data_IF_198747261695
#
_entry.id   IF_198747261695
#
_cell.length_a   1.000
_cell.length_b   1.000
_cell.length_c   1.000
_cell.angle_alpha   90.00
_cell.angle_beta   90.00
_cell.angle_gamma   90.00
#
_symmetry.space_group_name_H-M   'P 1'
#
loop_
_entity.id
_entity.type
_entity.pdbx_description
1 polymer ?
#
# COMPACT_ATOMS: atom_id res chain seq x y z
N UNK A 1 -39.11 2.95 -1.25
CA UNK A 1 -37.65 3.55 -1.27
C UNK A 1 -37.12 2.73 -0.21
N UNK A 2 -37.69 2.19 0.78
CA UNK A 2 -36.73 1.33 1.77
C UNK A 2 -36.43 0.05 1.43
N UNK A 3 -36.79 -0.79 0.11
CA UNK A 3 -36.67 -1.58 -0.17
C UNK A 3 -35.22 -1.57 -0.89
N UNK A 4 -35.25 -0.54 -1.62
CA UNK A 4 -33.77 -0.14 -2.56
C UNK A 4 -32.56 0.13 -2.00
N UNK A 5 -32.96 0.75 -0.80
CA UNK A 5 -31.79 0.93 -0.19
C UNK A 5 -31.15 -0.24 0.80
N UNK A 6 -32.51 -1.03 0.88
CA UNK A 6 -31.71 -2.66 1.95
C UNK A 6 -30.95 -3.39 1.20
N UNK A 7 -31.97 -3.29 -0.30
CA UNK A 7 -31.13 -4.42 -1.16
C UNK A 7 -29.49 -3.90 -1.73
N UNK A 8 -29.28 -2.70 -1.57
CA UNK A 8 -27.95 -1.79 -1.77
C UNK A 8 -27.07 -1.99 -0.56
N UNK A 9 -27.80 -2.23 0.50
CA UNK A 9 -27.01 -2.12 1.82
C UNK A 9 -26.56 -3.45 1.90
N UNK A 10 -27.38 -4.96 1.75
CA UNK A 10 -27.08 -6.39 1.42
C UNK A 10 -26.28 -6.10 0.32
N UNK A 11 -25.97 -5.59 -0.84
CA UNK A 11 -24.90 -6.02 -1.94
C UNK A 11 -23.64 -5.10 -1.52
N UNK A 12 -23.65 -4.31 -1.19
CA UNK A 12 -22.45 -3.53 -0.36
C UNK A 12 -21.54 -4.30 0.46
N UNK A 13 -22.15 -4.40 1.77
CA UNK A 13 -21.98 -5.67 2.81
C UNK A 13 -21.31 -6.62 2.28
N UNK A 14 -21.97 -7.13 1.40
CA UNK A 14 -21.70 -8.61 0.61
C UNK A 14 -20.25 -8.88 -0.07
N UNK A 15 -20.18 -7.61 -0.92
CA UNK A 15 -18.91 -7.23 -1.80
C UNK A 15 -17.78 -6.20 -1.27
N UNK A 16 -18.34 -5.61 -0.07
CA UNK A 16 -17.17 -4.42 0.50
C UNK A 16 -16.35 -5.03 1.22
N UNK A 17 -17.20 -6.04 2.60
CA UNK A 17 -16.17 -6.32 3.63
C UNK A 17 -15.56 -7.38 3.81
N UNK A 18 -15.33 -8.23 2.72
CA UNK A 18 -14.36 -9.63 1.86
C UNK A 18 -12.93 -8.48 1.81
N UNK A 19 -12.71 -7.19 1.77
CA UNK A 19 -11.85 -6.07 2.12
C UNK A 19 -10.95 -5.99 3.03
N UNK A 20 -11.98 -5.89 4.24
CA UNK A 20 -11.43 -5.35 5.99
C UNK A 20 -10.24 -5.85 6.25
N UNK A 21 -9.96 -6.97 5.53
CA UNK A 21 -9.09 -7.16 6.51
C UNK A 21 -7.72 -6.59 5.86
N UNK A 22 -7.87 -6.51 4.68
CA UNK A 22 -6.72 -6.10 3.54
C UNK A 22 -6.97 -4.72 3.64
N UNK A 23 -7.74 -3.35 3.81
CA UNK A 23 -7.60 -2.23 4.18
C UNK A 23 -6.98 -1.70 5.44
N UNK A 24 -7.38 -2.89 6.49
CA UNK A 24 -6.96 -3.01 8.11
C UNK A 24 -5.17 -3.13 8.26
N UNK A 25 -4.71 -3.99 7.33
CA UNK A 25 -3.53 -4.09 7.00
C UNK A 25 -2.52 -3.06 6.91
N UNK A 26 -3.35 -2.46 5.80
CA UNK A 26 -2.57 -1.59 4.85
C UNK A 26 -2.66 -0.16 6.09
N UNK A 27 -4.03 -0.51 6.68
CA UNK A 27 -4.09 1.35 7.03
C UNK A 27 -3.02 1.07 8.61
N UNK A 28 -3.08 0.06 9.22
CA UNK A 28 -1.96 -0.19 10.02
C UNK A 28 -0.45 0.16 9.85
N UNK A 29 -0.09 -0.09 8.35
CA UNK A 29 1.25 0.01 7.58
C UNK A 29 1.30 2.05 7.82
N UNK A 30 -0.05 2.29 7.35
CA UNK A 30 0.03 3.70 7.17
C UNK A 30 0.17 4.93 8.81
N UNK A 31 -0.57 4.46 9.57
CA UNK A 31 -0.55 5.32 10.69
C UNK A 31 0.24 4.15 12.07
N UNK A 32 0.78 3.22 11.68
CA UNK A 32 1.15 2.57 13.19
C UNK A 32 0.94 2.42 14.25
N UNK A 33 -0.97 2.68 14.09
CA UNK A 33 -1.18 2.38 16.03
C UNK A 33 -2.72 1.70 14.85
N UNK A 34 -2.71 0.72 16.02
CA UNK A 34 -4.04 -0.05 15.69
C UNK A 34 -5.37 0.42 16.36
N UNK A 35 -5.74 1.50 17.11
CA UNK A 35 -7.04 2.20 17.19
C UNK A 35 -7.19 3.41 15.64
N UNK A 36 -6.23 3.89 15.64
CA UNK A 36 -6.47 4.90 14.42
C UNK A 36 -6.38 4.00 13.26
N UNK A 37 -6.03 2.79 13.11
CA UNK A 37 -6.14 2.08 11.41
C UNK A 37 -7.73 1.39 11.45
N UNK A 38 -8.10 1.50 12.85
CA UNK A 38 -9.44 0.58 12.95
C UNK A 38 -10.55 1.95 12.45
N UNK A 39 -10.30 3.41 12.87
CA UNK A 39 -11.11 4.66 12.45
C UNK A 39 -10.98 4.88 11.29
N UNK A 40 -9.41 4.78 10.54
CA UNK A 40 -9.43 5.05 9.49
C UNK A 40 -10.24 4.02 8.01
N UNK A 41 -9.87 2.82 8.58
CA UNK A 41 -10.97 1.70 8.33
C UNK A 41 -12.52 2.29 8.06
N UNK A 42 -12.92 2.21 9.33
CA UNK A 42 -14.40 2.98 9.92
C UNK A 42 -14.84 3.89 8.79
N UNK A 43 -14.33 4.57 8.60
CA UNK A 43 -14.46 5.80 7.57
C UNK A 43 -14.77 5.66 6.61
N UNK A 44 -13.47 4.97 6.20
CA UNK A 44 -13.46 4.18 4.97
C UNK A 44 -14.77 3.79 4.17
N UNK A 45 -15.53 3.05 5.29
CA UNK A 45 -16.43 2.17 5.03
C UNK A 45 -17.87 3.34 4.74
N UNK A 46 -17.65 4.10 5.60
CA UNK A 46 -19.13 5.15 5.98
C UNK A 46 -18.84 6.07 4.46
N UNK A 47 -17.33 6.33 4.31
CA UNK A 47 -17.62 7.21 2.96
C UNK A 47 -17.79 6.38 1.62
N UNK A 48 -17.52 4.87 1.44
CA UNK A 48 -17.28 4.14 0.51
C UNK A 48 -19.29 4.00 0.51
N UNK A 49 -19.67 3.78 1.28
CA UNK A 49 -21.76 3.61 1.47
C UNK A 49 -22.10 5.26 0.97
N UNK A 50 -21.69 6.33 1.39
CA UNK A 50 -21.81 7.43 1.18
C UNK A 50 -22.24 7.49 -0.25
N UNK A 51 -20.76 7.26 -0.85
CA UNK A 51 -20.64 7.09 -2.49
C UNK A 51 -20.73 6.10 -3.49
N UNK A 52 -21.34 4.78 -2.94
CA UNK A 52 -21.60 4.34 -3.57
C UNK A 52 -22.38 4.15 -4.78
N UNK A 53 -23.14 4.61 -4.87
CA UNK A 53 -24.43 5.25 -6.10
C UNK A 53 -23.05 5.56 -6.98
N UNK A 54 -22.13 6.01 -6.93
CA UNK A 54 -21.24 6.41 -8.06
C UNK A 54 -20.32 5.59 -8.39
N UNK A 55 -19.88 3.75 -7.63
CA UNK A 55 -19.10 3.32 -8.10
C UNK A 55 -19.96 2.67 -9.18
N UNK A 56 -18.81 2.44 -10.34
CA UNK A 56 -19.26 1.68 -11.60
C UNK A 56 -18.98 0.59 -11.66
N UNK A 57 -20.15 -0.46 -11.48
CA UNK A 57 -20.38 -1.73 -11.73
C UNK A 57 -19.41 -2.62 -12.86
N UNK A 58 -18.51 -3.42 -12.43
CA UNK A 58 -17.41 -4.39 -13.06
C UNK A 58 -16.22 -3.17 -13.40
N UNK A 59 -16.18 -2.29 -12.40
CA UNK A 59 -14.35 -1.90 -11.55
C UNK A 59 -14.02 -2.62 -10.82
N UNK A 60 -12.89 -2.23 -10.86
CA UNK A 60 -12.07 -2.87 -9.13
C UNK A 60 -12.99 -2.25 -7.36
N UNK A 61 -13.59 -2.97 -7.09
CA UNK A 61 -14.12 -2.25 -6.06
C UNK A 61 -12.71 -2.44 -5.04
N UNK A 62 -12.25 -3.62 -4.94
CA UNK A 62 -10.68 -2.84 -3.94
C UNK A 62 -10.21 -1.91 -4.34
N UNK A 63 -9.93 -1.28 -5.59
CA UNK A 63 -8.50 -0.38 -5.89
C UNK A 63 -9.67 1.34 -5.20
N UNK A 64 -10.95 0.75 -5.78
CA UNK A 64 -11.25 2.23 -5.57
C UNK A 64 -11.65 2.29 -3.79
N UNK A 65 -11.87 1.29 -2.92
CA UNK A 65 -11.81 1.16 -1.35
C UNK A 65 -10.16 1.64 -1.06
N UNK A 66 -9.35 1.42 -1.82
CA UNK A 66 -8.05 1.87 -1.44
C UNK A 66 -8.22 3.72 -1.45
N UNK A 67 -8.44 3.88 -3.02
CA UNK A 67 -8.57 5.15 -3.36
C UNK A 67 -9.32 5.99 -1.96
N UNK A 68 -10.52 6.02 -1.63
CA UNK A 68 -11.24 6.26 -0.39
C UNK A 68 -10.28 6.46 0.98
N UNK A 69 -9.86 5.11 1.40
CA UNK A 69 -8.72 5.18 2.46
C UNK A 69 -7.36 5.84 2.22
N UNK A 70 -6.39 6.18 1.37
CA UNK A 70 -5.70 7.34 0.75
C UNK A 70 -6.04 8.69 0.68
N UNK A 71 -6.93 8.82 0.17
CA UNK A 71 -7.87 9.71 0.93
C UNK A 71 -7.91 10.54 1.80
N UNK A 72 -8.76 9.73 2.42
CA UNK A 72 -8.67 10.04 3.81
C UNK A 72 -7.39 10.33 4.60
N UNK A 73 -6.65 9.37 4.69
CA UNK A 73 -5.47 9.48 5.04
C UNK A 73 -4.80 10.74 4.78
N UNK A 74 -4.47 11.20 3.34
CA UNK A 74 -3.94 12.07 3.07
C UNK A 74 -4.48 13.27 3.61
N UNK A 75 -5.87 13.20 3.46
CA UNK A 75 -6.78 14.41 4.47
C UNK A 75 -5.90 14.79 5.70
N UNK A 76 -6.02 14.00 6.80
CA UNK A 76 -5.96 13.73 7.77
C UNK A 76 -4.32 14.44 8.12
N UNK A 77 -3.22 13.81 7.50
CA UNK A 77 -2.05 14.33 7.59
C UNK A 77 -2.09 15.61 7.01
N UNK A 78 -2.75 16.33 6.44
CA UNK A 78 -2.57 17.61 6.02
C UNK A 78 -3.47 18.64 6.98
N UNK A 79 -4.17 18.22 8.12
CA UNK A 79 -4.08 18.94 8.62
C UNK A 79 -3.30 18.78 9.78
N UNK A 80 -2.55 17.46 9.94
CA UNK A 80 -1.51 17.58 10.96
C UNK A 80 -0.34 18.43 10.71
N UNK A 81 0.12 18.29 9.21
CA UNK A 81 0.82 18.69 8.58
C UNK A 81 1.11 20.80 8.66
N UNK A 82 -0.29 20.95 9.07
CA UNK A 82 -0.40 22.66 9.38
C UNK A 82 0.02 23.15 10.30
N UNK A 83 0.33 22.00 11.85
CA UNK A 83 1.59 21.93 12.86
C UNK A 83 2.62 21.72 12.64
N UNK A 84 3.12 21.32 11.68
CA UNK A 84 4.82 21.13 11.41
C UNK A 84 5.91 20.91 9.77
N UNK A 85 6.88 21.28 10.32
CA UNK A 85 7.56 21.53 9.07
C UNK A 85 8.01 20.84 8.22
N UNK A 86 8.28 21.24 7.19
CA UNK A 86 8.72 20.51 5.51
C UNK A 86 9.75 19.47 5.58
N UNK A 87 9.29 18.14 5.52
CA UNK A 87 10.53 17.06 5.55
C UNK A 87 11.35 17.25 3.90
N UNK A 88 12.52 17.43 4.34
CA UNK A 88 13.41 17.71 3.09
C UNK A 88 13.02 16.51 2.13
N UNK A 89 12.78 16.94 0.54
CA UNK A 89 13.10 15.92 -0.51
C UNK A 89 14.76 14.85 -0.41
N UNK A 90 14.85 13.96 -0.12
CA UNK A 90 16.00 13.15 0.18
C UNK A 90 15.93 12.12 -1.17
N UNK A 91 16.68 12.97 -2.29
CA UNK A 91 17.48 12.55 -3.77
C UNK A 91 18.15 11.60 -3.56
N UNK A 92 17.94 10.13 -3.17
CA UNK A 92 18.27 8.83 -3.65
C UNK A 92 19.05 8.92 -5.03
N UNK A 93 20.64 8.98 -4.68
CA UNK A 93 21.63 8.71 -5.73
C UNK A 93 21.23 6.95 -6.53
N UNK A 94 21.27 7.17 -8.03
CA UNK A 94 21.24 5.80 -8.47
C UNK A 94 22.21 5.31 -7.98
N UNK A 95 21.81 4.02 -7.34
CA UNK A 95 23.45 3.01 -7.33
C UNK A 95 22.72 1.64 -8.24
N UNK A 96 23.88 1.72 -8.68
CA UNK A 96 23.90 0.64 -9.85
C UNK A 96 23.53 -1.05 -9.56
N UNK A 97 23.49 -1.00 -8.51
CA UNK A 97 23.72 -2.53 -7.98
C UNK A 97 22.69 -3.55 -7.49
N UNK A 98 21.92 -4.25 -8.79
CA UNK A 98 20.53 -4.96 -8.67
C UNK A 98 21.37 -6.64 -7.55
N UNK A 99 21.07 -6.64 -6.08
CA UNK A 99 21.44 -7.41 -5.56
C UNK A 99 20.36 -8.99 -5.51
N UNK A 100 21.00 -10.00 -5.64
CA UNK A 100 20.04 -11.45 -5.77
C UNK A 100 19.34 -11.55 -4.27
N UNK A 101 17.50 -12.11 -4.65
CA UNK A 101 16.51 -12.03 -3.98
C UNK A 101 16.93 -13.48 -3.53
N UNK A 102 16.80 -13.26 -1.96
CA UNK A 102 17.18 -14.41 -1.10
C UNK A 102 15.96 -15.41 -1.31
N UNK A 103 16.45 -16.92 -1.51
CA UNK A 103 15.12 -17.96 -2.04
C UNK A 103 14.48 -18.33 -0.32
N UNK A 104 15.03 -18.30 0.46
CA UNK A 104 14.54 -18.32 1.99
C UNK A 104 13.48 -17.40 2.85
N UNK A 105 12.92 -16.45 2.11
CA UNK A 105 12.25 -15.63 2.71
C UNK A 105 10.57 -15.31 3.16
N UNK A 106 10.43 -15.55 4.22
CA UNK A 106 9.14 -15.72 4.69
C UNK A 106 8.66 -14.08 4.68
N UNK A 107 6.98 -14.50 4.15
CA UNK A 107 6.18 -13.12 3.87
C UNK A 107 6.37 -12.30 5.12
N UNK A 108 6.60 -12.28 6.36
CA UNK A 108 7.01 -11.40 7.70
C UNK A 108 7.97 -11.12 7.41
N UNK A 109 8.67 -11.71 7.08
CA UNK A 109 10.49 -10.78 7.02
C UNK A 109 10.58 -9.83 5.85
N UNK A 110 9.99 -10.26 4.46
CA UNK A 110 9.44 -9.16 3.00
C UNK A 110 8.23 -8.40 3.85
N UNK A 111 7.59 -8.34 4.41
CA UNK A 111 6.70 -7.24 5.05
C UNK A 111 7.85 -5.91 6.15
N UNK A 112 8.53 -6.90 7.06
CA UNK A 112 9.31 -6.42 8.12
C UNK A 112 10.73 -5.69 7.48
N UNK A 113 10.96 -5.99 5.88
CA UNK A 113 11.63 -5.15 5.20
C UNK A 113 11.27 -4.33 4.63
N UNK A 114 10.41 -4.53 4.02
CA UNK A 114 9.40 -3.65 3.72
C UNK A 114 9.35 -2.28 4.10
N UNK A 115 8.83 -2.30 5.70
CA UNK A 115 8.82 -1.04 6.65
C UNK A 115 9.74 0.11 6.38
N UNK A 116 11.18 -1.05 5.98
CA UNK A 116 12.66 -0.50 6.23
C UNK A 116 12.79 0.94 5.18
N UNK A 117 11.48 0.53 4.16
CA UNK A 117 12.15 1.15 2.99
C UNK A 117 11.28 2.74 2.87
N UNK A 118 11.59 3.93 2.53
CA UNK A 118 10.86 4.87 2.66
C UNK A 118 9.33 4.91 2.11
N UNK A 119 8.54 5.41 2.71
CA UNK A 119 6.87 5.34 2.14
C UNK A 119 6.88 5.46 1.02
N UNK A 120 6.97 6.57 0.43
CA UNK A 120 7.09 6.94 -1.02
C UNK A 120 7.18 6.06 -1.71
N UNK A 121 8.37 4.77 -1.62
CA UNK A 121 8.34 3.97 -2.34
C UNK A 121 7.96 2.51 -1.50
N UNK A 122 7.59 2.38 -0.55
CA UNK A 122 7.08 1.43 0.56
C UNK A 122 5.48 1.10 -0.20
N UNK A 123 4.50 2.35 -0.17
CA UNK A 123 3.36 2.18 -0.60
C UNK A 123 2.75 1.61 -2.46
N UNK A 124 3.86 2.27 -2.90
CA UNK A 124 3.73 2.02 -4.54
C UNK A 124 3.91 -0.06 -4.77
N UNK A 125 4.99 -0.38 -3.77
CA UNK A 125 5.75 -1.83 -4.13
C UNK A 125 4.32 -2.43 -2.93
N UNK A 126 3.73 -1.87 -2.22
CA UNK A 126 2.97 -2.78 -1.49
C UNK A 126 1.63 -3.19 -2.20
N UNK A 127 1.29 -1.97 -2.54
CA UNK A 127 -0.07 -1.99 -3.94
C UNK A 127 -0.47 -2.95 -5.08
N UNK A 128 1.20 -3.40 -5.57
CA UNK A 128 1.44 -3.15 -6.73
C UNK A 128 1.63 -5.56 -6.69
N UNK A 129 2.24 -5.86 -4.93
CA UNK A 129 2.92 -6.95 -5.19
C UNK A 129 2.56 -7.64 -4.15
N UNK A 130 1.90 -7.10 -3.00
CA UNK A 130 1.12 -7.49 -2.53
C UNK A 130 -0.49 -7.85 -2.73
N UNK A 131 -1.12 -6.57 -2.68
CA UNK A 131 -2.34 -6.19 -3.24
C UNK A 131 -3.08 -6.35 -4.46
N UNK A 132 -2.10 -6.47 -5.48
CA UNK A 132 -2.26 -6.95 -7.08
C UNK A 132 -2.94 -5.88 -7.43
N UNK A 133 -2.72 -4.76 -7.06
CA UNK A 133 -3.22 -3.85 -8.00
C UNK A 133 -2.26 -3.02 -9.47
N UNK A 134 -3.63 -2.66 -10.30
CA UNK A 134 -2.50 -2.36 -11.49
C UNK A 134 -2.13 -0.72 -11.38
N UNK A 135 -1.00 -0.62 -11.91
CA UNK A 135 -0.27 0.81 -11.90
C UNK A 135 -1.23 1.60 -12.02
N UNK A 136 -2.38 1.61 -13.11
CA UNK A 136 -3.31 2.51 -13.37
C UNK A 136 -4.02 2.90 -12.08
N UNK A 137 -4.79 1.32 -11.37
CA UNK A 137 -5.23 1.29 -9.86
C UNK A 137 -4.21 2.10 -8.50
N UNK A 138 -3.07 2.09 -8.82
CA UNK A 138 -1.92 2.58 -8.38
C UNK A 138 -2.14 4.50 -8.06
N UNK A 139 -2.00 4.48 -9.37
CA UNK A 139 -1.97 6.06 -9.84
C UNK A 139 -2.88 6.70 -9.84
N UNK A 140 -3.96 6.62 -9.68
CA UNK A 140 -5.51 6.60 -8.83
C UNK A 140 -5.75 6.73 -7.33
N UNK A 141 -5.21 5.40 -6.77
CA UNK A 141 -5.25 5.48 -5.60
C UNK A 141 -4.42 6.42 -5.17
N UNK A 142 -3.09 6.92 -5.01
CA UNK A 142 -2.39 7.70 -4.55
C UNK A 142 -2.27 9.24 -4.94
N UNK A 143 -2.78 9.61 -6.00
CA UNK A 143 -3.19 10.56 -6.67
C UNK A 143 -1.80 10.77 -7.37
N UNK A 144 -1.31 10.02 -8.01
CA UNK A 144 0.34 10.11 -9.01
C UNK A 144 -0.14 9.89 -10.18
N UNK A 145 1.45 10.81 -10.92
CA UNK A 145 1.29 10.38 -12.29
C UNK A 145 1.70 8.67 -12.31
N UNK A 146 1.23 7.84 -13.52
CA UNK A 146 1.54 6.62 -13.74
C UNK A 146 3.62 6.46 -14.22
N UNK A 147 3.89 7.42 -14.64
CA UNK A 147 4.98 7.52 -15.06
C UNK A 147 6.10 7.52 -13.35
N UNK A 148 5.32 8.38 -12.18
CA UNK A 148 5.66 8.43 -11.00
C UNK A 148 5.56 6.89 -10.00
N UNK A 149 4.39 6.19 -10.77
CA UNK A 149 4.37 4.96 -9.95
C UNK A 149 5.25 3.79 -10.47
N UNK A 150 5.34 3.82 -12.06
CA UNK A 150 6.54 2.90 -12.05
C UNK A 150 7.72 3.07 -12.10
N UNK A 151 8.52 4.74 -11.59
CA UNK A 151 9.71 4.59 -11.34
C UNK A 151 9.76 4.61 -9.74
N UNK A 152 8.68 4.74 -8.77
CA UNK A 152 8.95 4.81 -7.33
C UNK A 152 8.34 2.69 -7.21
N UNK A 153 7.84 2.18 -7.90
CA UNK A 153 7.91 0.52 -7.68
C UNK A 153 9.25 0.10 -8.47
N UNK A 154 10.32 0.86 -9.36
CA UNK A 154 11.87 0.28 -9.94
C UNK A 154 12.45 0.04 -8.69
N UNK A 155 12.42 1.71 -7.90
CA UNK A 155 13.46 2.16 -6.55
C UNK A 155 12.95 1.52 -5.83
N UNK A 156 11.56 1.40 -5.36
CA UNK A 156 10.84 0.44 -3.95
C UNK A 156 11.47 -0.58 -4.10
N UNK A 157 11.65 -1.95 -5.34
CA UNK A 157 11.50 -2.81 -5.16
C UNK A 157 13.35 -3.44 -5.05
N UNK A 158 13.79 -2.23 -5.96
CA UNK A 158 15.66 -2.40 -5.39
C UNK A 158 15.99 -2.29 -4.14
N UNK A 159 15.40 -1.16 -3.19
CA UNK A 159 15.67 -1.13 -1.74
C UNK A 159 14.77 -2.21 -1.18
N UNK A 160 14.32 -2.69 -1.14
CA UNK A 160 13.29 -4.08 -0.30
C UNK A 160 14.60 -5.21 -0.70
N UNK A 161 14.85 -5.35 -1.72
CA UNK A 161 15.69 -6.37 -2.17
C UNK A 161 17.24 -6.12 -1.34
N UNK A 162 17.32 -4.75 -1.67
CA UNK A 162 19.05 -4.56 -0.43
C UNK A 162 18.52 -4.72 0.89
N UNK A 163 17.50 -4.43 1.31
CA UNK A 163 16.75 -5.04 2.52
C UNK A 163 16.80 -6.14 3.47
N UNK A 164 15.82 -7.21 2.50
CA UNK A 164 16.17 -8.77 2.38
C UNK A 164 17.58 -9.27 2.26
N UNK A 165 18.47 -8.67 1.78
CA UNK A 165 20.32 -9.16 1.76
C UNK A 165 20.62 -8.85 2.98
N UNK A 166 20.68 -7.57 3.48
CA UNK A 166 20.92 -7.34 4.38
C UNK A 166 20.16 -8.23 5.51
N UNK A 167 19.25 -8.61 5.88
CA UNK A 167 19.04 -9.28 6.72
C UNK A 167 18.65 -10.58 6.77
N UNK A 168 19.13 -11.39 5.66
CA UNK A 168 19.20 -12.63 5.08
C UNK A 168 20.88 -13.12 5.71
N UNK A 169 21.76 -12.15 5.32
CA UNK A 169 23.00 -12.25 6.01
C UNK A 169 23.12 -11.81 7.61
N UNK A 170 22.28 -10.62 8.18
CA UNK A 170 22.38 -11.11 9.82
C UNK A 170 21.53 -12.16 10.09
N UNK A 171 20.96 -12.65 9.60
CA UNK A 171 20.02 -13.75 10.21
C UNK A 171 21.08 -15.18 9.85
N UNK A 172 22.58 -15.09 9.12
CA UNK A 172 23.03 -16.51 8.74
C UNK A 172 22.71 -17.11 7.82
N UNK A 173 21.53 -16.63 6.54
CA UNK A 173 21.29 -17.07 5.10
C UNK A 173 22.43 -17.44 4.46
N UNK A 174 22.45 -18.18 3.70
CA UNK A 174 23.79 -18.59 1.93
C UNK A 174 23.39 -17.22 1.54
N UNK A 175 24.17 -16.38 1.33
CA UNK A 175 23.57 -15.44 0.16
C UNK A 175 24.31 -15.36 -1.25
N UNK A 176 25.14 -16.71 -1.24
CA UNK A 176 26.24 -17.41 -2.25
C UNK A 176 25.19 -17.84 -2.81
N UNK A 177 24.58 -16.50 -4.04
CA UNK A 177 24.16 -17.54 -5.40
C UNK A 177 25.23 -17.65 -6.32
N UNK A 178 25.32 -19.05 -6.64
CA UNK A 178 25.91 -19.63 -7.42
C UNK A 178 26.14 -19.41 -8.77
N UNK A 179 27.06 -18.59 -8.60
CA UNK A 179 27.98 -18.09 -9.92
C UNK A 179 28.13 -19.61 -11.00
N UNK A 180 27.15 -20.04 -12.04
CA UNK A 180 27.67 -20.90 -13.03
C UNK A 180 28.10 -20.21 -14.27
N UNK A 181 29.37 -20.91 -14.18
CA UNK A 181 30.10 -20.56 -15.24
C UNK A 181 29.49 -21.03 -16.45
#
# INVERSE_FOLDING_TARGET
LSQNRDQRLEEFEATAFIYADQLFRVALRLVREQGRAEDLVQETYLQAWRSFHRFEPGTNLRAWLYKILFNLYSSERRQDRLQLVPAEEVIAETIAYDPPTPQQVTEEEVLSALERVPREFQLPVLLADVEELSYREIAEALRIPLGTVMSRLHRGRKLLRMELVNYARSAGYNTECGTKK
#
